data_IF_331698513535
#
_entry.id   IF_331698513535
#
_cell.length_a   1.000
_cell.length_b   1.000
_cell.length_c   1.000
_cell.angle_alpha   90.00
_cell.angle_beta   90.00
_cell.angle_gamma   90.00
#
_symmetry.space_group_name_H-M   'P 1'
#
loop_
_entity.id
_entity.type
_entity.pdbx_description
1 polymer ?
#
# COMPACT_ATOMS: atom_id res chain seq x y z
N UNK A 1 -51.42 -1.83 -16.00
CA UNK A 1 -50.91 -2.36 -14.33
C UNK A 1 -49.70 -0.55 -14.39
N UNK A 2 -50.13 -0.12 -14.13
CA UNK A 2 -49.84 1.61 -14.29
C UNK A 2 -48.44 1.07 -13.70
N UNK A 3 -46.82 1.81 -13.81
CA UNK A 3 -45.64 2.29 -13.61
C UNK A 3 -45.74 2.97 -12.33
N UNK A 4 -46.62 4.08 -12.04
CA UNK A 4 -47.11 4.25 -10.82
C UNK A 4 -47.50 3.95 -9.76
N UNK A 5 -48.43 2.78 -9.55
CA UNK A 5 -48.31 1.71 -8.40
C UNK A 5 -47.02 1.31 -8.07
N UNK A 6 -46.64 0.44 -9.23
CA UNK A 6 -44.87 -0.28 -8.78
C UNK A 6 -44.15 0.84 -8.12
N UNK A 7 -43.85 1.84 -8.99
CA UNK A 7 -43.16 2.97 -7.59
C UNK A 7 -43.98 3.42 -6.52
N UNK A 8 -44.97 3.40 -6.42
CA UNK A 8 -45.60 3.23 -4.68
C UNK A 8 -45.89 2.55 -3.91
N UNK A 9 -45.66 1.49 -4.48
CA UNK A 9 -45.72 0.08 -3.69
C UNK A 9 -44.14 0.15 -3.21
N UNK A 10 -43.22 -0.24 -3.78
CA UNK A 10 -41.58 -0.28 -3.82
C UNK A 10 -41.30 1.17 -2.75
N UNK A 11 -41.55 2.73 -2.90
CA UNK A 11 -41.77 3.50 -1.95
C UNK A 11 -42.06 2.59 -0.16
N UNK A 12 -43.88 2.64 -0.16
CA UNK A 12 -43.99 1.82 0.86
C UNK A 12 -43.48 0.51 1.70
N UNK A 13 -42.80 -0.04 0.63
CA UNK A 13 -42.28 -1.02 1.03
C UNK A 13 -41.20 -0.96 1.84
N UNK A 14 -40.33 0.28 1.28
CA UNK A 14 -38.94 0.50 1.63
C UNK A 14 -39.35 1.48 3.37
N UNK A 15 -40.35 2.40 3.18
CA UNK A 15 -40.86 3.20 4.33
C UNK A 15 -41.45 2.71 5.47
N UNK A 16 -42.04 1.17 5.13
CA UNK A 16 -42.59 0.23 6.21
C UNK A 16 -41.41 -1.09 6.99
N UNK A 17 -39.63 -0.68 5.88
CA UNK A 17 -39.20 -1.62 6.46
C UNK A 17 -38.12 -0.87 7.09
N UNK A 18 -37.60 0.54 6.95
CA UNK A 18 -37.29 1.87 8.01
C UNK A 18 -38.15 2.02 9.50
N UNK A 19 -39.09 1.66 8.87
CA UNK A 19 -40.02 2.16 10.40
C UNK A 19 -39.61 0.86 11.02
N UNK A 20 -40.02 -0.53 10.86
CA UNK A 20 -39.89 -1.36 11.77
C UNK A 20 -38.29 -1.62 12.18
N UNK A 21 -37.70 -1.65 11.35
CA UNK A 21 -35.97 -0.91 11.86
C UNK A 21 -35.73 0.09 12.82
N UNK A 22 -36.74 1.04 13.17
CA UNK A 22 -36.71 1.99 14.27
C UNK A 22 -37.71 1.59 15.40
N UNK A 23 -38.86 0.65 14.95
CA UNK A 23 -39.40 0.51 16.14
C UNK A 23 -38.67 -1.14 17.16
N UNK A 24 -37.70 -1.62 16.25
CA UNK A 24 -37.19 -2.89 16.94
C UNK A 24 -35.74 -2.17 17.32
N UNK A 25 -35.16 -1.40 17.33
CA UNK A 25 -34.25 -0.35 18.17
C UNK A 25 -34.44 0.01 19.06
N UNK A 26 -35.21 -0.21 20.22
CA UNK A 26 -35.79 0.63 21.11
C UNK A 26 -34.52 1.36 21.69
N UNK A 27 -34.55 2.26 22.52
CA UNK A 27 -33.35 3.57 23.30
C UNK A 27 -32.41 3.89 22.55
N UNK A 28 -32.56 5.26 22.14
CA UNK A 28 -31.88 6.35 21.39
C UNK A 28 -30.58 6.48 22.00
N UNK A 29 -29.55 5.71 22.84
CA UNK A 29 -28.56 6.27 23.54
C UNK A 29 -27.23 5.33 23.59
N UNK A 30 -28.09 3.83 23.18
CA UNK A 30 -26.71 2.93 22.64
C UNK A 30 -26.75 2.93 20.97
N UNK A 31 -27.25 4.12 20.25
CA UNK A 31 -28.12 3.81 19.44
C UNK A 31 -26.72 4.04 18.07
N UNK A 32 -26.38 5.14 18.51
CA UNK A 32 -24.74 6.30 17.83
C UNK A 32 -23.81 5.66 17.24
N UNK A 33 -23.26 5.05 18.75
CA UNK A 33 -21.89 3.68 18.41
C UNK A 33 -22.49 2.54 17.08
N UNK A 34 -23.62 2.08 17.62
CA UNK A 34 -23.81 0.87 16.53
C UNK A 34 -23.98 1.66 15.09
N UNK A 35 -25.08 2.45 14.63
CA UNK A 35 -25.21 3.44 13.58
C UNK A 35 -23.39 3.53 12.89
N UNK A 36 -22.42 3.98 13.70
CA UNK A 36 -21.10 4.45 12.51
C UNK A 36 -20.69 3.25 12.42
N UNK A 37 -20.61 1.77 13.29
CA UNK A 37 -20.16 0.40 13.63
C UNK A 37 -20.69 -0.20 11.99
N UNK A 38 -22.28 0.21 11.64
CA UNK A 38 -22.86 -0.19 11.05
C UNK A 38 -22.64 0.15 9.60
N UNK A 39 -22.58 1.77 9.47
CA UNK A 39 -22.02 2.40 8.78
C UNK A 39 -20.90 2.52 8.33
N UNK A 40 -20.00 2.22 8.92
CA UNK A 40 -18.50 1.70 8.60
C UNK A 40 -18.19 0.43 7.95
N UNK A 41 -19.30 -0.59 8.35
CA UNK A 41 -19.71 -1.93 7.84
C UNK A 41 -20.35 -1.90 6.65
N UNK A 42 -21.14 -1.16 6.45
CA UNK A 42 -21.38 -1.09 5.12
C UNK A 42 -20.67 -0.57 3.94
N UNK A 43 -19.86 0.42 4.48
CA UNK A 43 -19.14 1.34 3.68
C UNK A 43 -18.06 0.28 3.32
N UNK A 44 -17.60 -0.58 4.00
CA UNK A 44 -16.54 -1.45 4.29
C UNK A 44 -16.34 -2.48 3.22
N UNK A 45 -17.99 -2.94 3.05
CA UNK A 45 -18.12 -3.82 2.33
C UNK A 45 -18.61 -3.12 0.67
N UNK A 46 -18.71 -1.96 0.53
CA UNK A 46 -18.98 -1.06 -0.74
C UNK A 46 -18.02 -0.14 -1.44
N UNK A 47 -17.54 0.45 -0.79
CA UNK A 47 -16.52 1.01 -0.98
C UNK A 47 -15.28 1.07 -0.13
N UNK A 48 -13.60 1.97 -1.21
CA UNK A 48 -12.58 2.39 -0.85
C UNK A 48 -12.33 2.82 0.44
N UNK A 49 -12.77 4.07 1.22
CA UNK A 49 -13.15 4.66 2.27
C UNK A 49 -11.79 4.47 3.08
N UNK A 50 -12.81 3.06 3.79
CA UNK A 50 -12.16 2.68 4.75
C UNK A 50 -10.91 1.93 4.87
N UNK A 51 -10.08 1.56 3.82
CA UNK A 51 -8.80 1.55 3.55
C UNK A 51 -8.12 2.55 3.12
N UNK A 52 -8.43 3.97 2.57
CA UNK A 52 -7.90 4.79 2.67
C UNK A 52 -7.70 5.97 3.49
N UNK A 53 -8.45 5.81 4.97
CA UNK A 53 -8.14 6.79 5.72
C UNK A 53 -7.14 5.28 6.97
N UNK A 54 -7.51 4.25 7.15
CA UNK A 54 -5.92 3.86 6.94
C UNK A 54 -4.38 4.12 6.73
N UNK A 55 -4.39 4.75 5.26
CA UNK A 55 -3.29 5.07 5.31
C UNK A 55 -2.82 6.50 5.40
N UNK A 56 -3.70 6.98 5.70
CA UNK A 56 -3.98 8.96 6.10
C UNK A 56 -3.03 8.77 7.56
N UNK A 57 -3.30 7.71 8.57
CA UNK A 57 -2.54 7.95 9.90
C UNK A 57 -1.28 7.57 9.72
N UNK A 58 -0.44 6.91 8.75
CA UNK A 58 0.98 6.30 8.80
C UNK A 58 1.58 7.88 8.41
N UNK A 59 2.68 7.34 9.39
CA UNK A 59 3.69 8.97 9.20
C UNK A 59 4.96 8.04 9.52
N UNK A 60 5.99 8.54 8.93
CA UNK A 60 7.25 8.14 9.70
C UNK A 60 7.72 8.97 10.74
N UNK A 61 8.10 8.29 12.07
CA UNK A 61 9.03 8.98 13.20
C UNK A 61 7.41 8.91 14.22
N UNK A 62 6.07 8.40 13.59
CA UNK A 62 4.86 8.02 14.86
C UNK A 62 5.48 7.08 15.92
N UNK A 63 4.10 6.54 16.59
CA UNK A 63 4.59 5.77 17.19
C UNK A 63 3.90 4.55 16.84
N UNK A 64 4.62 3.26 16.88
CA UNK A 64 4.24 1.90 16.59
C UNK A 64 3.13 1.94 16.54
N UNK A 65 2.63 2.42 18.39
CA UNK A 65 1.19 2.14 18.58
C UNK A 65 -0.07 2.68 17.50
N UNK A 66 -0.06 3.17 17.04
CA UNK A 66 -0.73 3.46 15.84
C UNK A 66 -1.30 3.12 14.82
N UNK A 67 0.20 2.16 14.04
CA UNK A 67 -0.17 1.15 13.79
C UNK A 67 -1.04 -0.24 14.03
N UNK A 68 -1.05 -0.41 15.59
CA UNK A 68 -2.09 -1.12 16.15
C UNK A 68 -3.40 -0.67 16.61
N UNK A 69 -3.47 0.39 16.59
CA UNK A 69 -4.64 1.21 16.12
C UNK A 69 -6.21 0.94 15.36
N UNK A 70 -4.84 0.92 14.00
CA UNK A 70 -5.63 1.06 12.89
C UNK A 70 -5.23 -0.17 12.15
N UNK A 71 -4.65 -0.73 12.19
CA UNK A 71 -4.45 -2.48 11.53
C UNK A 71 -5.10 -3.47 12.49
N UNK A 72 -4.64 -3.24 13.80
CA UNK A 72 -5.06 -4.23 14.81
C UNK A 72 -3.44 -5.23 15.01
N UNK A 73 -3.06 -6.85 15.35
CA UNK A 73 -2.10 -7.30 15.37
C UNK A 73 -1.58 -7.50 14.05
N UNK A 74 -0.59 -7.30 14.15
CA UNK A 74 0.79 -7.80 12.59
C UNK A 74 0.49 -9.44 12.27
N UNK A 75 0.80 -9.36 11.07
CA UNK A 75 0.06 -11.00 10.67
C UNK A 75 1.46 -11.86 10.28
N UNK A 76 2.41 -11.04 10.09
CA UNK A 76 4.17 -12.13 10.15
C UNK A 76 5.24 -10.54 10.38
N UNK A 77 5.77 -10.76 11.01
CA UNK A 77 6.71 -10.34 12.47
C UNK A 77 8.38 -10.79 11.74
N UNK A 78 9.22 -10.03 11.36
CA UNK A 78 10.96 -10.10 11.19
C UNK A 78 11.85 -9.29 11.59
N UNK A 79 13.11 -9.61 12.41
CA UNK A 79 13.82 -8.91 12.75
C UNK A 79 14.92 -8.78 11.68
N UNK A 80 15.39 -7.22 11.36
CA UNK A 80 16.61 -7.25 10.82
C UNK A 80 18.05 -7.30 11.25
N UNK A 81 18.62 -7.69 10.60
CA UNK A 81 20.27 -7.82 10.99
C UNK A 81 20.77 -6.53 12.59
N UNK A 82 20.12 -5.69 12.48
CA UNK A 82 20.34 -4.06 12.96
C UNK A 82 19.24 -3.97 14.93
N UNK A 83 18.37 -5.48 14.69
CA UNK A 83 17.00 -5.11 15.57
C UNK A 83 15.85 -4.57 15.73
N UNK A 84 15.66 -3.91 13.52
CA UNK A 84 14.88 -3.18 13.79
C UNK A 84 13.78 -4.29 13.28
N UNK A 85 12.37 -4.28 13.96
CA UNK A 85 11.35 -5.02 13.30
C UNK A 85 10.63 -4.92 12.18
N UNK A 86 10.20 -5.70 11.42
CA UNK A 86 9.68 -5.47 9.98
C UNK A 86 8.45 -6.23 10.46
N UNK A 87 7.39 -5.36 10.61
CA UNK A 87 5.87 -6.10 10.81
C UNK A 87 5.11 -5.62 9.43
N UNK A 88 4.19 -7.06 8.90
CA UNK A 88 3.77 -6.55 8.18
C UNK A 88 1.99 -6.79 8.89
N UNK A 89 1.07 -5.91 7.93
CA UNK A 89 -0.59 -5.90 8.04
C UNK A 89 -1.22 -6.27 6.81
N UNK A 90 -2.10 -6.96 7.08
CA UNK A 90 -3.21 -7.25 5.87
C UNK A 90 -4.15 -6.54 6.17
N UNK A 91 -4.54 -5.53 5.12
CA UNK A 91 -6.00 -4.67 4.87
C UNK A 91 -6.74 -5.39 3.81
N UNK A 92 -7.80 -5.74 3.88
CA UNK A 92 -8.85 -5.75 2.12
C UNK A 92 -7.91 -5.42 0.77
N UNK A 93 -7.16 -3.89 0.97
CA UNK A 93 -7.20 -3.57 -0.32
C UNK A 93 -5.60 -3.44 -0.29
N UNK A 94 -4.62 -3.89 0.44
CA UNK A 94 -3.68 -3.66 0.62
C UNK A 94 -2.71 -4.29 1.19
N UNK A 95 -1.02 -4.68 1.27
CA UNK A 95 -0.20 -5.01 2.26
C UNK A 95 0.70 -3.97 3.01
N UNK A 96 0.50 -3.68 4.20
CA UNK A 96 1.64 -2.65 4.41
C UNK A 96 2.89 -3.46 5.32
N UNK A 97 3.82 -3.19 5.17
CA UNK A 97 5.20 -3.28 5.66
C UNK A 97 5.84 -2.09 6.65
N UNK A 98 6.03 -2.38 7.67
CA UNK A 98 6.42 -1.24 8.34
C UNK A 98 7.61 -1.34 9.17
N UNK A 99 8.49 -0.76 8.84
CA UNK A 99 10.00 -0.92 9.73
C UNK A 99 9.83 -0.31 11.02
N UNK A 100 9.77 -0.61 12.05
CA UNK A 100 9.85 0.05 13.29
C UNK A 100 11.38 -0.08 14.15
N UNK A 101 11.38 0.79 14.70
CA UNK A 101 12.98 1.12 16.00
C UNK A 101 12.77 1.91 16.73
N UNK A 102 13.20 1.58 18.20
CA UNK A 102 12.67 2.01 19.23
C UNK A 102 11.17 2.79 19.35
N UNK A 103 10.31 1.51 18.98
CA UNK A 103 8.75 2.18 19.47
C UNK A 103 8.72 3.18 18.52
N UNK A 104 9.33 3.50 17.23
CA UNK A 104 8.70 4.34 15.94
C UNK A 104 8.71 3.64 15.12
N UNK A 105 7.86 4.00 13.72
CA UNK A 105 8.05 3.87 12.26
C UNK A 105 9.03 4.64 12.04
N UNK A 106 10.09 4.09 10.69
CA UNK A 106 10.90 4.71 10.63
C UNK A 106 10.95 4.14 8.82
N UNK A 107 10.62 3.63 8.52
CA UNK A 107 10.02 3.28 7.25
C UNK A 107 8.82 2.27 6.85
N UNK A 108 8.02 2.17 5.62
CA UNK A 108 6.97 1.77 5.56
C UNK A 108 6.87 1.73 3.62
N UNK A 109 6.46 0.47 3.58
CA UNK A 109 6.04 0.25 1.54
C UNK A 109 4.29 -0.28 2.23
N UNK A 110 3.37 0.62 0.91
CA UNK A 110 2.39 0.05 0.61
C UNK A 110 2.36 -0.78 -0.22
N UNK A 111 1.21 -1.62 -0.53
CA UNK A 111 1.58 -3.23 -1.99
C UNK A 111 0.05 -2.86 -2.15
N UNK A 112 -0.41 -2.30 -2.91
CA UNK A 112 -2.06 -2.23 -3.44
C UNK A 112 -2.20 -3.59 -3.60
N UNK A 113 -3.55 -4.21 -3.33
CA UNK A 113 -3.92 -5.46 -4.06
C UNK A 113 -5.27 -4.57 -4.94
N UNK A 114 -4.89 -5.85 -6.32
CA UNK A 114 -5.56 -5.19 -7.65
C UNK A 114 -7.05 -4.27 -7.30
N UNK A 115 -7.03 -3.26 -7.66
CA UNK A 115 -8.42 -2.38 -8.02
C UNK A 115 -8.39 -0.88 -7.14
N UNK A 116 -7.23 -1.55 -6.28
CA UNK A 116 -7.41 0.03 -4.81
C UNK A 116 -6.25 0.82 -5.57
N UNK A 117 -7.03 2.09 -6.00
CA UNK A 117 -5.98 3.50 -6.54
C UNK A 117 -6.08 4.48 -4.60
N UNK A 118 -4.56 3.98 -3.72
CA UNK A 118 -4.16 5.31 -2.73
C UNK A 118 -4.05 6.06 -3.22
N UNK A 119 -4.18 7.39 -2.50
CA UNK A 119 -3.93 8.42 -2.42
C UNK A 119 -2.44 8.49 -2.24
N UNK A 120 -1.74 9.35 -3.82
CA UNK A 120 -0.10 9.41 -3.83
C UNK A 120 -0.13 10.93 -3.48
N UNK A 121 -0.30 11.69 -3.81
CA UNK A 121 -0.48 13.28 -3.54
C UNK A 121 0.72 13.51 -3.09
N UNK A 122 1.27 13.25 -1.80
CA UNK A 122 2.40 13.72 -1.75
C UNK A 122 3.75 13.53 -1.67
N UNK A 123 3.88 12.15 -2.63
CA UNK A 123 5.13 11.23 -3.38
C UNK A 123 5.57 12.35 -4.18
N UNK A 124 6.84 11.84 -4.85
CA UNK A 124 7.20 11.91 -5.89
C UNK A 124 7.39 12.51 -7.46
N UNK A 125 5.85 11.81 -7.76
CA UNK A 125 5.02 12.18 -9.13
C UNK A 125 3.91 12.03 -8.78
N UNK A 126 3.57 12.69 -6.96
CA UNK A 126 1.97 12.97 -6.57
C UNK A 126 0.78 11.68 -7.21
N UNK A 127 -0.04 11.75 -7.53
CA UNK A 127 -1.35 11.40 -7.84
C UNK A 127 -0.91 10.12 -8.80
N UNK A 128 0.36 10.14 -10.00
CA UNK A 128 0.07 9.51 -10.95
C UNK A 128 0.94 8.77 -10.33
N UNK A 129 1.88 8.46 -9.17
CA UNK A 129 3.14 7.41 -8.61
C UNK A 129 3.10 6.01 -9.37
N UNK A 130 1.36 5.77 -9.24
CA UNK A 130 1.41 4.41 -9.88
C UNK A 130 0.93 4.14 -11.30
N UNK A 131 0.18 5.15 -12.08
CA UNK A 131 0.03 5.18 -13.02
C UNK A 131 0.87 5.45 -14.02
N UNK A 132 1.86 6.11 -13.78
CA UNK A 132 3.18 6.53 -14.63
C UNK A 132 4.31 5.38 -14.56
N UNK A 133 5.32 5.78 -15.94
CA UNK A 133 6.37 4.77 -15.51
C UNK A 133 7.64 5.94 -14.46
N UNK A 134 7.95 4.81 -13.94
CA UNK A 134 9.58 5.49 -12.91
C UNK A 134 10.40 6.48 -13.96
N UNK A 135 10.13 6.73 -14.71
CA UNK A 135 11.03 8.52 -15.49
C UNK A 135 10.20 9.01 -15.26
N UNK A 136 9.26 9.14 -14.83
CA UNK A 136 8.13 10.40 -14.28
C UNK A 136 8.70 10.50 -13.19
N UNK A 137 9.45 10.31 -12.06
CA UNK A 137 9.92 9.97 -10.69
C UNK A 137 10.88 11.29 -10.60
N UNK A 138 11.18 12.01 -10.11
CA UNK A 138 11.91 13.23 -9.64
C UNK A 138 12.42 13.30 -8.85
N UNK A 139 13.94 12.94 -8.64
CA UNK A 139 15.15 13.43 -7.75
C UNK A 139 15.66 12.33 -7.23
N UNK A 140 15.64 11.01 -7.96
CA UNK A 140 16.31 10.01 -7.83
C UNK A 140 17.45 9.91 -7.25
N UNK A 141 18.01 9.43 -5.69
CA UNK A 141 18.82 9.16 -5.21
C UNK A 141 19.46 7.91 -4.78
N UNK A 142 18.84 7.08 -4.88
CA UNK A 142 19.62 5.70 -5.09
C UNK A 142 18.68 4.58 -5.86
N UNK A 143 18.65 3.75 -6.08
CA UNK A 143 18.42 2.78 -7.41
C UNK A 143 18.92 1.23 -6.28
N UNK A 144 17.71 -0.25 -5.90
CA UNK A 144 18.53 -1.08 -5.84
C UNK A 144 17.62 -2.50 -6.57
N UNK A 145 18.54 -3.09 -7.28
CA UNK A 145 17.53 -4.40 -7.70
C UNK A 145 18.47 -5.52 -7.96
N UNK A 146 17.10 -6.28 -7.01
CA UNK A 146 17.68 -7.58 -7.07
C UNK A 146 16.74 -8.68 -7.87
N UNK A 147 17.33 -9.63 -8.72
CA UNK A 147 16.59 -10.76 -9.61
C UNK A 147 16.52 -12.28 -8.96
N UNK A 148 15.93 -12.68 -8.20
CA UNK A 148 16.37 -14.27 -7.87
C UNK A 148 14.59 -15.02 -7.57
N UNK A 149 14.79 -16.33 -7.82
CA UNK A 149 13.50 -17.13 -7.90
C UNK A 149 12.43 -16.90 -6.83
N UNK A 150 13.61 -16.40 -5.14
CA UNK A 150 12.37 -16.00 -4.02
C UNK A 150 11.70 -14.56 -4.36
N UNK A 151 12.85 -13.75 -5.00
CA UNK A 151 11.67 -12.47 -4.85
C UNK A 151 12.84 -11.62 -6.01
N UNK A 152 12.05 -11.28 -6.59
CA UNK A 152 12.58 -9.63 -8.41
C UNK A 152 11.99 -8.73 -7.71
N UNK A 153 13.15 -7.36 -7.78
CA UNK A 153 12.59 -6.25 -7.30
C UNK A 153 13.13 -5.28 -7.68
N UNK A 154 12.35 -4.08 -8.49
CA UNK A 154 13.39 -2.99 -8.36
C UNK A 154 12.88 -1.57 -7.50
N UNK A 155 13.91 -1.14 -6.86
CA UNK A 155 12.94 -0.05 -5.64
C UNK A 155 14.34 1.48 -5.69
N UNK A 156 13.77 2.59 -6.05
CA UNK A 156 13.96 3.55 -6.13
C UNK A 156 13.75 4.46 -4.83
N UNK A 157 15.13 5.55 -4.15
CA UNK A 157 14.55 6.58 -3.35
C UNK A 157 14.00 7.74 -4.35
N UNK A 158 13.85 8.49 -3.66
CA UNK A 158 13.42 9.96 -4.46
C UNK A 158 13.58 11.26 -3.32
N UNK A 159 14.37 12.68 -3.36
CA UNK A 159 14.43 13.45 -2.68
C UNK A 159 12.99 14.19 -2.95
N UNK A 160 12.12 13.92 -4.61
CA UNK A 160 10.53 14.70 -4.53
C UNK A 160 10.15 14.37 -3.75
N UNK A 161 8.82 15.06 -3.92
CA UNK A 161 7.79 14.55 -2.74
C UNK A 161 7.69 15.72 -1.46
N UNK A 162 6.06 16.18 -1.05
CA UNK A 162 5.61 17.12 -0.04
C UNK A 162 6.59 17.52 1.24
N UNK A 163 7.28 16.34 1.66
CA UNK A 163 7.90 16.09 2.75
C UNK A 163 9.28 15.58 2.74
N UNK A 164 9.71 16.33 1.68
CA UNK A 164 11.33 15.19 1.03
C UNK A 164 12.85 15.96 1.72
N UNK A 165 12.12 17.23 2.82
CA UNK A 165 12.85 17.61 3.73
C UNK A 165 13.07 16.61 5.13
N UNK A 166 12.10 15.73 5.96
CA UNK A 166 11.77 15.07 6.72
C UNK A 166 12.25 13.45 6.09
N UNK A 167 11.60 13.05 5.19
CA UNK A 167 12.10 11.57 4.49
C UNK A 167 12.18 11.33 2.96
N UNK A 168 12.70 10.27 2.52
CA UNK A 168 12.90 9.89 1.09
C UNK A 168 11.16 9.47 0.80
N UNK A 169 10.37 9.71 -0.67
CA UNK A 169 9.35 9.40 -1.07
C UNK A 169 10.39 7.35 -1.78
N UNK A 170 9.73 6.77 -1.62
CA UNK A 170 9.90 5.36 -2.33
C UNK A 170 9.22 4.90 -3.00
N UNK A 171 9.33 4.74 -4.31
CA UNK A 171 8.90 3.64 -5.35
C UNK A 171 9.93 2.49 -5.70
N UNK A 172 8.53 1.28 -5.81
CA UNK A 172 8.98 0.36 -6.57
C UNK A 172 8.31 -0.32 -6.70
N UNK A 173 9.22 -2.05 -7.95
CA UNK A 173 8.25 -2.34 -8.48
C UNK A 173 8.26 -4.39 -7.82
N UNK A 174 7.68 -4.96 -7.56
CA UNK A 174 7.78 -6.82 -7.20
C UNK A 174 7.13 -7.12 -8.45
N UNK A 175 8.29 -8.01 -8.86
CA UNK A 175 7.57 -9.65 -9.52
C UNK A 175 6.38 -10.31 -8.88
N UNK A 176 6.56 -10.03 -7.32
CA UNK A 176 5.56 -10.72 -6.20
C UNK A 176 4.02 -10.28 -6.60
N UNK A 177 3.69 -8.84 -6.85
CA UNK A 177 2.35 -8.39 -7.08
C UNK A 177 2.02 -7.98 -8.79
N UNK A 178 2.87 -8.19 -9.55
CA UNK A 178 2.42 -8.31 -10.83
C UNK A 178 3.82 -8.86 -11.65
N UNK A 179 3.84 -9.45 -12.37
CA UNK A 179 4.88 -10.22 -13.56
C UNK A 179 5.00 -9.49 -14.36
N UNK A 180 6.24 -8.95 -14.63
CA UNK A 180 6.81 -8.76 -16.25
C UNK A 180 6.55 -9.27 -17.39
N UNK A 181 6.92 -8.74 -18.46
CA UNK A 181 6.75 -9.47 -19.46
C UNK A 181 8.44 -9.56 -19.75
N UNK A 182 8.55 -10.99 -20.72
CA UNK A 182 10.24 -11.41 -20.90
C UNK A 182 10.84 -10.38 -21.20
N UNK A 183 10.68 -9.36 -21.70
CA UNK A 183 11.85 -8.03 -21.86
C UNK A 183 12.35 -7.35 -21.47
N UNK A 184 11.44 -7.25 -20.30
CA UNK A 184 11.61 -6.49 -19.69
C UNK A 184 11.94 -6.99 -17.77
N UNK A 185 11.53 -8.58 -17.97
CA UNK A 185 12.37 -9.16 -16.89
C UNK A 185 13.78 -9.25 -17.33
N UNK A 186 14.28 -9.43 -18.75
CA UNK A 186 15.42 -9.25 -19.15
C UNK A 186 16.73 -8.09 -18.62
N UNK A 187 15.46 -7.33 -18.74
CA UNK A 187 16.22 -5.96 -18.61
C UNK A 187 17.08 -5.83 -17.03
N UNK A 188 15.88 -6.21 -16.08
CA UNK A 188 15.86 -6.48 -14.45
C UNK A 188 16.84 -7.33 -14.09
N UNK A 189 17.08 -8.36 -14.61
CA UNK A 189 18.62 -9.36 -14.99
C UNK A 189 19.96 -9.06 -14.94
N UNK A 190 19.70 -8.23 -16.11
CA UNK A 190 20.92 -7.28 -16.64
C UNK A 190 21.45 -6.52 -15.68
N UNK A 191 20.25 -5.58 -15.04
CA UNK A 191 20.59 -4.28 -13.91
C UNK A 191 21.31 -5.45 -12.75
N UNK A 192 20.53 -6.15 -12.54
CA UNK A 192 20.89 -7.05 -11.27
C UNK A 192 22.20 -8.08 -10.96
N UNK A 193 22.65 -8.07 -12.18
CA UNK A 193 23.76 -9.18 -12.41
C UNK A 193 25.02 -8.05 -12.40
N UNK A 194 24.60 -6.75 -13.21
CA UNK A 194 25.92 -5.90 -13.58
C UNK A 194 26.10 -4.82 -12.23
N UNK A 195 25.15 -4.81 -11.93
CA UNK A 195 25.18 -4.09 -10.13
C UNK A 195 26.03 -5.06 -9.54
N UNK A 196 26.01 -6.52 -9.48
CA UNK A 196 26.76 -7.30 -8.33
C UNK A 196 28.29 -7.39 -8.83
N UNK A 197 28.31 -6.86 -9.76
CA UNK A 197 29.64 -6.54 -10.81
C UNK A 197 30.29 -5.57 -10.53
N UNK A 198 29.99 -4.77 -9.76
CA UNK A 198 30.28 -3.10 -9.54
C UNK A 198 30.41 -2.74 -10.60
N UNK A 199 29.14 -3.05 -11.95
CA UNK A 199 29.01 -2.06 -13.06
C UNK A 199 28.42 -0.73 -13.56
N UNK A 200 28.88 -0.04 -14.12
CA UNK A 200 27.68 1.05 -14.19
C UNK A 200 26.80 0.60 -14.85
N UNK A 201 25.43 0.85 -14.47
CA UNK A 201 24.51 0.69 -15.21
C UNK A 201 23.32 1.46 -15.24
N UNK A 202 23.56 2.62 -15.48
CA UNK A 202 23.02 3.67 -15.25
C UNK A 202 22.01 3.94 -16.85
N UNK A 203 22.91 3.16 -17.82
CA UNK A 203 21.74 3.50 -19.22
C UNK A 203 20.43 2.69 -19.22
N UNK A 204 21.11 1.17 -18.57
CA UNK A 204 20.44 0.02 -18.55
C UNK A 204 19.03 0.88 -17.44
N UNK A 205 19.44 1.17 -16.14
CA UNK A 205 18.29 1.87 -15.58
C UNK A 205 17.76 2.96 -15.80
N UNK A 206 17.94 3.80 -17.00
CA UNK A 206 16.87 4.47 -17.55
C UNK A 206 16.15 3.79 -18.47
N UNK A 207 16.28 3.00 -18.94
CA UNK A 207 15.56 2.47 -19.87
C UNK A 207 14.52 1.22 -19.53
N UNK A 208 15.25 1.00 -18.39
CA UNK A 208 14.08 -0.12 -17.46
C UNK A 208 12.90 0.94 -16.98
N UNK A 209 13.63 2.40 -16.54
CA UNK A 209 12.59 3.45 -16.22
C UNK A 209 11.74 3.39 -16.61
N UNK A 210 11.87 3.52 -17.96
CA UNK A 210 11.16 3.93 -19.29
C UNK A 210 9.28 3.07 -19.08
N UNK A 211 10.36 2.10 -18.80
CA UNK A 211 9.26 0.67 -19.27
C UNK A 211 8.59 -0.02 -18.33
N UNK A 212 8.61 0.34 -16.95
CA UNK A 212 8.04 -0.10 -15.81
C UNK A 212 7.13 1.00 -14.84
N UNK A 213 6.22 0.59 -14.18
CA UNK A 213 5.11 1.83 -13.39
C UNK A 213 5.48 1.11 -12.21
N UNK A 214 5.65 1.47 -11.20
CA UNK A 214 5.62 1.45 -9.89
C UNK A 214 4.40 0.48 -9.57
N UNK A 215 4.67 -0.79 -8.83
CA UNK A 215 3.45 -1.31 -8.09
C UNK A 215 3.65 -1.30 -6.22
N UNK A 216 4.77 -0.80 -6.02
CA UNK A 216 4.32 -0.24 -4.58
C UNK A 216 4.94 1.00 -4.21
N UNK A 217 4.96 1.61 -2.86
CA UNK A 217 5.24 2.37 -2.83
C UNK A 217 5.58 3.19 -0.91
N UNK A 218 6.22 4.22 -0.72
CA UNK A 218 5.78 4.49 0.86
C UNK A 218 7.04 5.69 1.06
N UNK A 219 7.66 5.36 2.47
CA UNK A 219 8.23 6.43 2.62
C UNK A 219 9.30 6.06 3.98
N UNK A 220 10.62 6.33 3.70
CA UNK A 220 11.45 6.10 4.46
C UNK A 220 12.33 7.59 5.20
N UNK A 221 13.18 7.41 6.75
CA UNK A 221 14.09 8.04 6.84
C UNK A 221 15.41 7.14 6.77
N UNK A 222 15.32 5.86 6.44
CA UNK A 222 16.53 4.73 6.04
C UNK A 222 16.98 5.04 4.56
N UNK A 223 18.00 4.85 4.48
CA UNK A 223 18.80 4.43 3.10
C UNK A 223 17.85 2.72 2.26
N UNK A 224 18.08 2.26 1.12
CA UNK A 224 16.95 1.60 0.69
C UNK A 224 17.37 0.32 1.41
N UNK A 225 18.78 -0.38 1.79
CA UNK A 225 19.24 -1.18 2.06
C UNK A 225 18.08 -1.77 3.15
N UNK A 226 17.69 -1.52 3.83
CA UNK A 226 16.85 -1.92 5.04
C UNK A 226 15.75 -2.09 4.37
N UNK A 227 15.23 -1.40 3.73
CA UNK A 227 13.90 -1.79 2.68
C UNK A 227 13.74 -2.93 1.59
N UNK A 228 14.95 -3.63 1.92
CA UNK A 228 14.75 -4.61 1.17
C UNK A 228 14.23 -5.74 1.62
N UNK A 229 14.82 -5.18 2.66
CA UNK A 229 14.02 -6.95 3.60
C UNK A 229 12.78 -6.71 3.65
N UNK A 230 12.12 -5.32 3.88
CA UNK A 230 10.79 -5.06 3.98
C UNK A 230 10.13 -5.65 2.77
N UNK A 231 10.76 -5.57 1.32
CA UNK A 231 9.87 -6.15 0.29
C UNK A 231 9.50 -7.46 0.54
N UNK A 232 8.00 -7.95 0.52
CA UNK A 232 7.64 -8.86 0.04
C UNK A 232 8.25 -10.19 -0.69
N UNK A 233 8.74 -11.30 0.04
CA UNK A 233 9.03 -12.88 -1.14
C UNK A 233 8.04 -13.07 -1.19
N UNK A 234 7.62 -14.20 -2.71
CA UNK A 234 7.32 -14.88 -2.74
C UNK A 234 6.09 -15.46 -1.97
N UNK A 235 7.37 -16.37 -1.10
CA UNK A 235 6.92 -17.03 0.37
C UNK A 235 5.86 -16.20 1.21
N UNK A 236 6.09 -15.04 1.44
CA UNK A 236 5.71 -14.50 2.49
C UNK A 236 4.58 -13.95 1.95
N UNK A 237 4.31 -13.36 0.62
CA UNK A 237 3.01 -13.02 0.23
C UNK A 237 1.84 -13.94 0.27
N UNK A 238 2.50 -14.90 -0.29
CA UNK A 238 1.30 -16.30 -0.15
C UNK A 238 1.30 -16.13 1.05
N UNK A 239 1.99 -16.09 1.96
CA UNK A 239 1.72 -16.77 3.60
C UNK A 239 0.29 -15.62 3.91
N UNK A 240 0.81 -14.31 3.79
CA UNK A 240 0.43 -13.81 3.99
C UNK A 240 -1.82 -13.37 3.45
N UNK A 241 -1.45 -13.87 2.02
CA UNK A 241 -2.65 -13.44 1.42
C UNK A 241 -3.71 -14.91 0.97
N UNK A 242 -3.40 -15.82 2.02
CA UNK A 242 -4.27 -16.96 1.91
C UNK A 242 -5.20 -16.97 3.12
#
# INVERSE_FOLDING_TARGET
MNIREKVREKWAKTIAFVSIVVIALGGINDSWDAVEKMSNFALSQFTDIPSHNKLEHIYIRSSKAVLEEHFGAPVYIKEDVKGRSIEYYDDKRFILSAVTQDNAIVAFLVFPKEGFTPNTNEHSSGNALLDVTFSNNIGVNDVRVNYSPSVSYYIESNSGGEFSNLYNSISGFSETISALDTETRNKLKKISDGLMMAHNMNNEIIEFRESVVPNFYGYSILGLGPLENAILTFTEFRLISN
#
